data_IF_903698542230
#
_entry.id   IF_903698542230
#
_cell.length_a   1.000
_cell.length_b   1.000
_cell.length_c   1.000
_cell.angle_alpha   90.00
_cell.angle_beta   90.00
_cell.angle_gamma   90.00
#
_symmetry.space_group_name_H-M   'P 1'
#
loop_
_entity.id
_entity.type
_entity.pdbx_description
1 polymer ?
#
# COMPACT_ATOMS: atom_id res chain seq x y z
N UNK A 1 -22.76 0.35 21.65
CA UNK A 1 -22.01 -0.99 21.63
C UNK A 1 -22.72 -1.36 20.59
N UNK A 2 -21.81 -1.55 19.46
CA UNK A 2 -22.44 -1.34 18.37
C UNK A 2 -22.36 -2.72 17.42
N UNK A 3 -22.14 -4.37 18.16
CA UNK A 3 -21.97 -5.38 17.52
C UNK A 3 -21.99 -6.30 19.15
N UNK A 4 -23.28 -6.71 18.85
CA UNK A 4 -23.68 -7.90 20.05
C UNK A 4 -23.39 -9.53 20.00
N UNK A 5 -22.80 -9.49 18.62
CA UNK A 5 -22.46 -11.20 17.87
C UNK A 5 -21.53 -11.86 19.36
N UNK A 6 -20.13 -11.13 20.00
CA UNK A 6 -19.61 -12.27 20.86
C UNK A 6 -20.46 -11.95 22.21
N UNK A 7 -21.46 -11.21 22.37
CA UNK A 7 -22.59 -11.74 23.70
C UNK A 7 -23.23 -13.10 23.45
N UNK A 8 -23.47 -13.12 22.47
CA UNK A 8 -24.55 -14.75 21.79
C UNK A 8 -23.63 -15.66 22.23
N UNK A 9 -21.92 -15.48 21.88
CA UNK A 9 -21.13 -17.07 21.79
C UNK A 9 -20.94 -17.27 22.95
N UNK A 10 -21.26 -15.70 24.29
CA UNK A 10 -20.91 -16.41 25.45
C UNK A 10 -21.81 -17.59 25.93
N UNK A 11 -20.90 -18.55 26.24
CA UNK A 11 -20.96 -19.83 27.35
C UNK A 11 -20.55 -20.18 28.42
N UNK A 12 -20.25 -20.96 29.20
CA UNK A 12 -19.51 -21.02 30.41
C UNK A 12 -18.04 -21.52 29.97
N UNK A 13 -18.19 -22.43 28.55
CA UNK A 13 -16.75 -22.75 28.18
C UNK A 13 -15.67 -21.64 27.99
N UNK A 14 -16.34 -20.91 26.74
CA UNK A 14 -15.98 -19.59 26.65
C UNK A 14 -16.14 -18.62 27.59
N UNK A 15 -16.47 -18.38 28.21
CA UNK A 15 -16.05 -17.77 29.84
C UNK A 15 -15.06 -18.29 30.68
N UNK A 16 -14.73 -19.77 30.46
CA UNK A 16 -13.73 -19.64 31.34
C UNK A 16 -12.17 -20.41 30.07
N UNK A 17 -12.55 -19.91 28.99
CA UNK A 17 -11.22 -20.36 28.20
C UNK A 17 -10.38 -18.99 28.60
N UNK A 18 -8.89 -19.00 28.41
CA UNK A 18 -7.89 -18.17 28.64
C UNK A 18 -8.09 -17.32 27.33
N UNK A 19 -7.91 -17.71 26.25
CA UNK A 19 -7.68 -17.35 24.85
C UNK A 19 -9.11 -17.87 23.68
N UNK A 20 -10.02 -16.71 23.28
CA UNK A 20 -11.07 -17.40 22.34
C UNK A 20 -10.87 -16.33 21.05
N UNK A 21 -11.20 -17.03 20.09
CA UNK A 21 -11.74 -16.37 19.02
C UNK A 21 -13.10 -16.02 18.71
N UNK A 22 -13.94 -15.47 18.77
CA UNK A 22 -15.05 -15.21 18.56
C UNK A 22 -15.52 -15.16 16.68
N UNK A 23 -16.36 -16.02 16.52
CA UNK A 23 -16.96 -16.40 15.08
C UNK A 23 -17.55 -14.79 14.44
N UNK A 24 -17.14 -14.13 13.90
CA UNK A 24 -17.06 -12.70 13.14
C UNK A 24 -18.79 -13.02 12.51
N UNK A 25 -19.35 -11.89 13.10
CA UNK A 25 -20.80 -11.94 11.87
C UNK A 25 -20.66 -11.67 10.53
N UNK A 26 -21.96 -11.70 9.95
CA UNK A 26 -21.53 -11.22 8.36
C UNK A 26 -21.50 -9.99 7.85
N UNK A 27 -20.65 -9.94 6.90
CA UNK A 27 -20.59 -8.45 6.74
C UNK A 27 -20.71 -8.37 5.63
N UNK A 28 -21.68 -6.99 4.78
CA UNK A 28 -21.86 -6.70 4.26
C UNK A 28 -20.65 -5.67 3.43
N UNK A 29 -20.52 -5.97 2.33
CA UNK A 29 -19.37 -5.02 1.35
C UNK A 29 -20.31 -3.91 0.96
N UNK A 30 -20.24 -3.08 1.75
CA UNK A 30 -20.73 -1.36 1.52
C UNK A 30 -19.73 -0.87 1.19
N UNK A 31 -20.28 -0.09 0.07
CA UNK A 31 -19.59 1.65 -0.35
C UNK A 31 -20.19 2.42 0.30
N UNK A 32 -20.36 3.07 1.50
CA UNK A 32 -20.41 4.35 2.09
C UNK A 32 -19.77 5.26 1.61
N UNK A 33 -20.18 6.01 0.62
CA UNK A 33 -20.05 7.29 0.09
C UNK A 33 -19.09 7.99 0.89
N UNK A 34 -18.11 8.76 0.83
CA UNK A 34 -17.71 9.82 1.53
C UNK A 34 -18.80 10.65 1.30
N UNK A 35 -19.20 11.71 2.48
CA UNK A 35 -19.82 12.70 2.10
C UNK A 35 -18.80 13.84 1.77
N UNK A 36 -19.66 14.06 0.40
CA UNK A 36 -18.94 14.74 -0.12
C UNK A 36 -18.11 16.47 0.00
N UNK A 37 -17.49 17.09 -0.42
CA UNK A 37 -17.31 18.44 -0.65
C UNK A 37 -18.31 18.91 0.19
N UNK A 38 -18.55 19.58 1.67
CA UNK A 38 -19.27 20.15 2.24
C UNK A 38 -20.71 19.24 3.08
N UNK A 39 -20.46 17.93 3.06
CA UNK A 39 -20.81 17.65 4.32
C UNK A 39 -20.41 17.51 4.92
N UNK A 40 -19.90 18.78 5.98
CA UNK A 40 -19.74 18.95 7.28
C UNK A 40 -20.22 18.40 8.20
N UNK A 41 -19.47 16.64 8.82
CA UNK A 41 -20.10 16.29 10.27
C UNK A 41 -20.13 17.31 11.30
N UNK A 42 -21.50 17.71 11.31
CA UNK A 42 -22.16 18.37 11.88
C UNK A 42 -22.27 18.09 13.53
N UNK A 43 -21.57 18.82 14.60
CA UNK A 43 -21.23 18.41 15.61
C UNK A 43 -22.70 17.33 16.68
N UNK A 44 -23.28 17.39 15.79
CA UNK A 44 -24.54 16.54 16.53
C UNK A 44 -25.16 15.10 15.58
N UNK A 45 -24.27 14.70 14.52
CA UNK A 45 -24.21 13.38 13.95
C UNK A 45 -23.65 12.18 14.87
N UNK A 46 -24.27 11.02 15.36
CA UNK A 46 -24.14 10.12 16.11
C UNK A 46 -22.29 9.47 14.74
N UNK A 47 -21.77 9.05 15.34
CA UNK A 47 -20.64 8.22 14.30
C UNK A 47 -21.21 6.87 13.68
N UNK A 48 -21.10 6.81 12.32
CA UNK A 48 -21.28 5.10 11.95
C UNK A 48 -20.37 4.48 12.64
N UNK A 49 -21.40 2.95 12.46
CA UNK A 49 -20.19 2.14 12.76
C UNK A 49 -18.84 2.06 12.13
N UNK A 50 -18.30 1.02 12.68
CA UNK A 50 -17.29 0.95 11.48
C UNK A 50 -17.25 0.32 10.49
N UNK A 51 -16.85 0.57 9.24
CA UNK A 51 -17.10 -0.03 7.93
C UNK A 51 -16.22 -1.24 7.77
N UNK A 52 -16.62 -2.76 7.71
CA UNK A 52 -15.85 -4.02 7.73
C UNK A 52 -16.03 -4.84 8.42
N UNK A 53 -15.41 -6.25 8.71
CA UNK A 53 -15.53 -6.91 9.27
C UNK A 53 -14.81 -7.06 10.38
N UNK A 54 -15.86 -7.11 11.49
CA UNK A 54 -15.36 -6.92 12.99
C UNK A 54 -14.94 -8.26 13.56
N UNK A 55 -14.09 -8.29 13.87
CA UNK A 55 -13.50 -9.82 14.32
C UNK A 55 -12.88 -9.66 16.09
N UNK A 56 -13.65 -10.04 16.65
CA UNK A 56 -13.41 -10.06 17.99
C UNK A 56 -12.62 -11.26 18.48
N UNK A 57 -11.92 -11.15 20.02
CA UNK A 57 -10.93 -11.93 20.54
C UNK A 57 -11.03 -11.57 22.46
N UNK A 58 -11.18 -12.58 22.75
CA UNK A 58 -10.76 -12.69 24.57
C UNK A 58 -9.34 -12.79 24.53
N UNK A 59 -8.56 -12.64 25.54
CA UNK A 59 -7.25 -13.06 26.16
C UNK A 59 -7.99 -12.43 27.43
N UNK A 60 -7.75 -13.68 28.42
CA UNK A 60 -7.25 -14.09 29.78
C UNK A 60 -6.63 -12.70 30.72
N UNK A 61 -5.38 -13.04 30.43
CA UNK A 61 -3.59 -11.85 30.58
C UNK A 61 -3.13 -11.76 28.71
N UNK A 62 -3.09 -10.48 29.16
CA UNK A 62 -1.68 -10.12 28.38
C UNK A 62 -0.77 -10.84 27.61
N UNK A 63 -0.45 -10.94 26.64
CA UNK A 63 0.44 -12.43 26.26
C UNK A 63 1.71 -11.66 26.26
N UNK A 64 2.76 -12.28 26.87
CA UNK A 64 4.39 -12.34 26.81
C UNK A 64 4.31 -12.16 25.73
N UNK A 65 4.03 -12.70 24.33
CA UNK A 65 4.64 -12.97 23.51
C UNK A 65 3.62 -12.45 22.18
N UNK A 66 4.44 -11.92 20.70
CA UNK A 66 3.77 -11.89 20.02
C UNK A 66 2.58 -12.71 19.83
N UNK A 67 1.08 -11.85 19.52
CA UNK A 67 -0.06 -12.55 19.00
C UNK A 67 -0.25 -12.10 17.16
N UNK A 68 -0.27 -12.54 16.60
CA UNK A 68 -0.76 -12.81 14.88
C UNK A 68 -2.29 -13.16 14.59
N UNK A 69 -2.75 -11.96 13.87
CA UNK A 69 -4.06 -12.10 12.85
C UNK A 69 -4.23 -12.19 11.67
N UNK A 70 -4.30 -13.27 11.03
CA UNK A 70 -4.02 -13.53 9.86
C UNK A 70 -5.56 -13.63 8.43
N UNK A 71 -5.79 -13.07 8.02
CA UNK A 71 -7.01 -13.24 7.03
C UNK A 71 -6.66 -14.11 5.83
N UNK A 72 -7.65 -15.19 5.37
CA UNK A 72 -7.28 -15.48 3.75
C UNK A 72 -8.97 -15.12 3.37
N UNK A 73 -8.51 -15.62 2.27
CA UNK A 73 -9.58 -15.01 0.64
C UNK A 73 -10.03 -16.76 0.57
N UNK A 74 -10.86 -17.23 -0.02
CA UNK A 74 -12.26 -18.24 -0.28
C UNK A 74 -11.14 -19.03 -1.09
N UNK A 75 -10.13 -18.21 -1.79
CA UNK A 75 -8.79 -19.17 -2.26
C UNK A 75 -7.69 -19.82 -1.43
N UNK A 76 -7.84 -19.61 -0.30
CA UNK A 76 -6.93 -19.80 0.86
C UNK A 76 -5.40 -18.87 0.82
N UNK A 77 -5.42 -17.85 -0.28
CA UNK A 77 -4.07 -16.77 -0.61
C UNK A 77 -4.40 -15.53 0.92
N UNK A 78 -3.39 -15.41 1.76
CA UNK A 78 -3.55 -14.61 2.19
C UNK A 78 -3.57 -13.18 2.02
N UNK A 79 -4.74 -12.97 2.80
CA UNK A 79 -5.35 -11.06 2.55
C UNK A 79 -4.48 -10.13 3.11
N UNK A 80 -4.42 -10.44 4.33
CA UNK A 80 -3.87 -9.23 5.65
C UNK A 80 -2.81 -10.26 6.83
N UNK A 81 -2.30 -9.68 7.21
CA UNK A 81 -1.59 -10.20 8.44
C UNK A 81 -1.23 -8.71 9.19
N UNK A 82 -1.55 -9.08 10.86
CA UNK A 82 -1.48 -8.34 11.43
C UNK A 82 -0.83 -8.44 12.52
N UNK A 83 0.14 -7.97 13.79
CA UNK A 83 0.63 -8.62 14.73
C UNK A 83 0.35 -7.36 15.63
N UNK A 84 1.01 -7.97 17.00
CA UNK A 84 0.96 -7.43 18.14
C UNK A 84 2.10 -6.61 18.23
N UNK A 85 2.93 -7.04 17.58
CA UNK A 85 4.58 -6.65 18.03
C UNK A 85 4.66 -5.05 16.68
N UNK A 86 3.40 -5.09 16.38
CA UNK A 86 3.84 -3.77 15.21
C UNK A 86 3.66 -4.34 13.97
N UNK A 87 4.12 -3.47 12.73
CA UNK A 87 4.36 -4.22 11.92
C UNK A 87 5.66 -4.63 11.20
N UNK A 88 5.52 -6.23 11.31
CA UNK A 88 6.32 -7.18 11.33
C UNK A 88 7.78 -5.92 10.02
N UNK A 89 8.61 -6.10 10.42
CA UNK A 89 9.82 -5.23 9.65
C UNK A 89 10.24 -6.09 9.03
N UNK A 90 9.20 -6.56 7.80
CA UNK A 90 9.55 -7.36 6.45
C UNK A 90 9.82 -5.80 5.56
N UNK A 91 11.54 -5.36 5.99
CA UNK A 91 11.92 -4.41 4.70
C UNK A 91 11.65 -3.00 4.77
N UNK A 92 12.21 -2.39 6.44
CA UNK A 92 12.59 -0.87 6.29
C UNK A 92 14.64 -1.60 6.37
N UNK A 93 15.38 -1.04 5.59
CA UNK A 93 16.33 -1.21 5.60
C UNK A 93 16.62 -0.58 7.05
N UNK A 94 17.71 -1.20 7.36
CA UNK A 94 19.08 -0.44 9.13
C UNK A 94 19.44 1.08 8.30
N UNK A 95 18.86 2.06 8.28
CA UNK A 95 19.92 2.77 8.27
C UNK A 95 19.32 4.35 8.68
N UNK A 96 19.08 4.20 9.90
CA UNK A 96 18.74 4.97 10.65
C UNK A 96 19.45 5.50 11.90
N UNK A 97 20.09 5.74 11.69
CA UNK A 97 21.03 5.92 13.22
C UNK A 97 20.49 6.80 14.73
N UNK A 98 20.08 5.90 15.35
CA UNK A 98 19.15 6.72 16.75
C UNK A 98 20.15 7.82 17.62
N UNK A 99 19.23 8.60 17.36
CA UNK A 99 19.38 10.10 17.82
C UNK A 99 19.59 10.99 16.56
N UNK A 100 19.22 10.86 15.30
CA UNK A 100 18.44 11.79 14.19
C UNK A 100 17.06 12.01 14.64
N UNK A 101 16.88 13.19 15.44
CA UNK A 101 15.07 13.72 15.35
C UNK A 101 15.16 14.60 13.80
N UNK A 102 13.93 14.05 13.38
CA UNK A 102 13.52 14.74 11.85
C UNK A 102 12.97 16.12 12.55
N UNK A 103 13.33 16.93 11.38
CA UNK A 103 12.68 18.37 11.86
C UNK A 103 11.32 18.25 11.47
N UNK A 104 10.26 18.38 12.61
CA UNK A 104 8.84 19.39 12.93
C UNK A 104 8.90 20.33 11.88
N UNK A 105 8.46 19.94 10.54
CA UNK A 105 7.88 20.82 9.53
C UNK A 105 6.78 21.77 10.25
N UNK A 106 7.04 22.59 10.48
CA UNK A 106 6.24 23.87 11.02
C UNK A 106 5.23 23.66 9.66
N UNK A 107 3.81 23.64 9.41
CA UNK A 107 3.33 23.86 8.55
C UNK A 107 2.58 25.07 8.41
N UNK A 108 3.24 25.95 6.85
CA UNK A 108 2.79 27.08 6.50
C UNK A 108 1.09 27.69 6.40
N UNK A 109 1.02 28.11 7.41
CA UNK A 109 -0.26 28.34 7.39
C UNK A 109 -1.21 29.13 6.72
N UNK A 110 -0.34 29.71 5.08
CA UNK A 110 -1.00 30.91 4.34
C UNK A 110 -1.55 30.18 3.45
N UNK A 111 -2.31 29.18 3.19
CA UNK A 111 -3.13 28.84 2.18
C UNK A 111 -4.74 28.69 2.98
N UNK A 112 -6.08 29.38 2.62
CA UNK A 112 -7.32 29.53 3.24
C UNK A 112 -7.51 27.86 2.51
N UNK A 113 -6.62 26.52 3.18
CA UNK A 113 -7.34 25.36 3.21
C UNK A 113 -8.17 25.25 4.62
N UNK A 114 -9.84 25.11 4.16
CA UNK A 114 -10.18 24.41 5.12
C UNK A 114 -9.79 23.30 5.48
N UNK A 115 -9.90 22.61 6.85
CA UNK A 115 -9.55 21.86 7.34
C UNK A 115 -9.93 20.46 7.20
N UNK A 116 -9.47 19.80 5.65
CA UNK A 116 -10.15 18.51 5.51
C UNK A 116 -10.71 17.51 6.72
N UNK A 117 -11.68 16.98 6.99
CA UNK A 117 -11.32 16.59 7.90
C UNK A 117 -10.75 15.03 7.73
N UNK A 118 -9.61 14.70 8.94
CA UNK A 118 -8.71 14.12 8.60
C UNK A 118 -8.90 12.93 8.76
N UNK A 119 -9.21 12.30 7.90
CA UNK A 119 -9.51 10.74 7.67
C UNK A 119 -8.61 10.47 8.59
N UNK A 120 -8.45 9.44 10.09
CA UNK A 120 -7.25 8.90 10.58
C UNK A 120 -7.23 7.93 9.79
N UNK A 121 -6.21 7.57 8.75
CA UNK A 121 -5.57 6.68 7.98
C UNK A 121 -5.57 5.94 9.39
N UNK A 122 -5.77 4.57 9.33
CA UNK A 122 -5.68 3.57 10.02
C UNK A 122 -3.91 3.14 9.69
N UNK A 123 -2.87 4.20 11.14
CA UNK A 123 -1.82 4.22 10.79
C UNK A 123 -1.54 2.50 11.47
N UNK A 124 -0.47 1.84 10.88
CA UNK A 124 -0.64 0.48 10.93
C UNK A 124 -1.11 -0.17 12.40
N UNK A 125 -2.34 -0.68 11.93
CA UNK A 125 -2.73 -1.09 13.61
C UNK A 125 -2.07 -2.06 13.91
N UNK A 126 -1.22 -2.07 15.20
CA UNK A 126 -0.82 -3.23 16.02
C UNK A 126 -2.09 -3.95 16.55
N UNK A 127 -2.19 -5.10 16.52
CA UNK A 127 -3.17 -5.80 16.89
C UNK A 127 -3.09 -5.77 18.10
N UNK A 128 -4.44 -5.45 18.84
CA UNK A 128 -4.47 -5.04 20.21
C UNK A 128 -3.61 -6.97 20.99
N UNK A 129 -3.31 -6.84 21.84
CA UNK A 129 -3.16 -7.64 23.23
C UNK A 129 -3.52 -7.35 23.99
N UNK A 130 -4.35 -6.59 24.73
CA UNK A 130 -4.75 -6.26 25.65
C UNK A 130 -5.42 -7.53 26.49
N UNK A 131 -5.32 -7.57 28.06
CA UNK A 131 -6.53 -8.18 28.56
C UNK A 131 -8.01 -8.23 28.67
N UNK A 132 -8.77 -8.93 27.86
CA UNK A 132 -10.16 -8.87 27.89
C UNK A 132 -10.39 -8.77 26.89
N UNK A 133 -11.88 -8.37 26.55
CA UNK A 133 -11.99 -8.32 24.92
C UNK A 133 -10.95 -7.14 24.23
N UNK A 134 -10.80 -7.51 22.86
CA UNK A 134 -10.12 -7.09 22.02
C UNK A 134 -11.16 -7.16 20.75
N UNK A 135 -10.55 -6.30 19.72
CA UNK A 135 -11.31 -5.77 18.49
C UNK A 135 -10.36 -5.66 17.50
N UNK A 136 -10.46 -6.42 16.37
CA UNK A 136 -9.28 -5.69 14.83
C UNK A 136 -11.34 -5.37 13.87
N UNK A 137 -10.82 -4.66 12.95
CA UNK A 137 -11.62 -4.36 12.00
C UNK A 137 -10.84 -4.03 10.83
N UNK A 138 -11.29 -5.55 10.10
CA UNK A 138 -10.63 -5.74 8.81
C UNK A 138 -11.98 -4.70 7.47
N UNK A 139 -11.02 -3.83 6.72
CA UNK A 139 -11.80 -2.79 5.81
C UNK A 139 -12.12 -3.75 4.62
N UNK A 140 -12.46 -4.64 4.76
CA UNK A 140 -12.52 -5.51 3.46
C UNK A 140 -11.60 -5.26 1.83
N UNK A 141 -10.54 -4.66 2.20
CA UNK A 141 -9.30 -4.60 1.08
C UNK A 141 -8.64 -5.23 0.96
N UNK A 142 -8.19 -5.77 0.24
CA UNK A 142 -6.29 -6.37 -0.41
C UNK A 142 -5.16 -5.40 0.16
N UNK A 143 -4.55 -5.76 -0.21
CA UNK A 143 -2.92 -4.64 -0.27
C UNK A 143 -2.98 -3.89 -0.96
N UNK A 144 -2.68 -2.52 -0.88
CA UNK A 144 -2.49 -1.51 -1.82
C UNK A 144 -1.39 -1.75 -2.69
N UNK A 145 -1.16 -1.13 -3.75
CA UNK A 145 0.00 -0.74 -4.31
C UNK A 145 1.24 -0.70 -3.71
N UNK A 146 2.51 -1.33 -3.86
CA UNK A 146 3.78 -0.77 -3.55
C UNK A 146 3.82 0.29 -3.64
N UNK A 147 4.45 1.27 -3.11
CA UNK A 147 4.86 2.61 -3.42
C UNK A 147 6.18 2.82 -2.93
N UNK A 148 7.36 3.33 -4.00
CA UNK A 148 8.56 3.50 -3.71
C UNK A 148 9.17 5.10 -2.41
N UNK A 149 9.69 4.53 -1.83
CA UNK A 149 9.99 5.73 -0.57
C UNK A 149 10.39 6.81 -1.14
N UNK A 150 10.12 8.16 -0.55
CA UNK A 150 10.51 9.90 -1.71
C UNK A 150 9.34 9.70 -2.26
N UNK A 151 8.80 9.08 -2.77
CA UNK A 151 7.59 9.29 -3.62
C UNK A 151 6.74 9.95 -2.82
N UNK A 152 6.46 9.67 -1.21
CA UNK A 152 5.87 10.23 -0.21
C UNK A 152 6.01 11.33 0.29
N UNK A 153 7.40 12.04 -0.07
CA UNK A 153 8.20 13.69 0.43
C UNK A 153 7.42 14.52 -0.22
N UNK A 154 6.85 15.51 0.70
CA UNK A 154 6.50 16.78 0.45
C UNK A 154 4.99 16.53 0.13
N UNK A 155 3.80 15.47 0.79
CA UNK A 155 2.47 15.87 0.83
C UNK A 155 2.34 16.89 1.90
N UNK A 156 1.61 18.36 2.09
CA UNK A 156 1.66 19.00 2.71
C UNK A 156 0.65 18.60 3.73
N UNK A 157 -0.35 17.59 3.43
CA UNK A 157 -1.61 17.21 4.10
C UNK A 157 -0.85 15.42 5.08
N UNK A 158 0.13 15.39 5.76
CA UNK A 158 0.82 14.12 6.60
C UNK A 158 0.10 12.81 5.69
N UNK A 159 1.09 12.12 5.14
CA UNK A 159 0.59 10.46 5.07
C UNK A 159 -0.05 10.56 3.82
N UNK A 160 -0.35 11.17 3.23
CA UNK A 160 -1.52 10.56 1.62
C UNK A 160 0.04 10.90 0.54
N UNK A 161 0.10 9.34 0.11
CA UNK A 161 0.77 9.31 -1.16
C UNK A 161 0.20 10.45 -2.23
N UNK A 162 1.46 10.72 -2.88
CA UNK A 162 1.12 12.30 -4.43
C UNK A 162 -0.15 11.02 -5.23
N UNK A 163 0.28 9.94 -5.74
CA UNK A 163 -0.70 9.64 -6.58
C UNK A 163 -2.05 9.58 -5.94
N UNK A 164 -2.65 9.58 -4.46
CA UNK A 164 -3.67 9.06 -4.18
C UNK A 164 -4.02 10.94 -4.43
N UNK A 165 -3.32 12.05 -3.86
CA UNK A 165 -4.28 12.94 -3.84
C UNK A 165 -4.17 13.45 -5.35
N UNK A 166 -3.47 13.38 -6.37
CA UNK A 166 -3.83 13.76 -7.85
C UNK A 166 -4.66 12.56 -8.20
N UNK A 167 -4.95 11.32 -8.09
CA UNK A 167 -5.57 10.58 -8.89
C UNK A 167 -6.72 9.94 -8.39
N UNK A 168 -6.78 10.17 -6.75
CA UNK A 168 -7.95 10.03 -5.97
C UNK A 168 -7.38 8.17 -5.18
N UNK A 169 -6.17 8.04 -5.79
CA UNK A 169 -5.71 6.22 -5.52
C UNK A 169 -5.86 6.26 -3.78
N UNK A 170 -6.70 5.45 -3.21
CA UNK A 170 -7.26 5.02 -2.03
C UNK A 170 -7.29 3.78 -1.64
N UNK A 171 -6.12 2.95 -1.11
CA UNK A 171 -6.12 1.56 -0.35
C UNK A 171 -6.07 0.61 -1.79
N UNK A 172 -6.32 -1.15 -1.26
CA UNK A 172 -6.46 -2.05 -1.95
C UNK A 172 -7.62 -2.39 -2.56
N UNK A 173 -7.89 -3.39 -3.63
CA UNK A 173 -8.97 -3.73 -4.65
C UNK A 173 -9.92 -4.27 -2.69
N UNK A 174 -11.25 -4.50 -3.46
CA UNK A 174 -12.52 -4.66 -2.27
C UNK A 174 -12.35 -6.13 -2.52
N UNK A 175 -12.57 -6.39 -1.32
CA UNK A 175 -13.01 -8.35 -1.25
C UNK A 175 -14.43 -8.55 -2.31
N UNK A 176 -13.92 -9.67 -2.99
CA UNK A 176 -15.47 -10.30 -3.50
C UNK A 176 -16.13 -11.45 -2.47
N UNK A 177 -17.26 -11.03 -2.69
CA UNK A 177 -18.29 -11.53 -1.55
C UNK A 177 -18.07 -13.04 -1.89
N UNK A 178 -17.84 -13.93 -0.61
CA UNK A 178 -17.46 -15.10 -0.68
C UNK A 178 -17.19 -15.56 1.04
N UNK A 179 -16.71 -16.71 1.37
CA UNK A 179 -16.28 -17.18 2.72
C UNK A 179 -14.87 -16.66 2.94
N UNK A 180 -14.61 -16.21 3.65
CA UNK A 180 -13.36 -15.52 4.24
C UNK A 180 -12.84 -16.58 5.72
N UNK A 181 -11.37 -16.63 5.94
CA UNK A 181 -11.20 -17.13 7.02
C UNK A 181 -10.37 -16.08 7.86
N UNK A 182 -10.51 -16.32 9.29
CA UNK A 182 -9.23 -15.44 10.23
C UNK A 182 -8.96 -17.08 10.57
N UNK A 183 -7.47 -16.41 11.64
CA UNK A 183 -6.65 -16.88 12.18
C UNK A 183 -5.76 -16.18 13.28
N UNK A 184 -6.14 -16.68 14.54
CA UNK A 184 -5.64 -15.49 15.52
C UNK A 184 -4.51 -17.17 16.43
N UNK A 185 -3.17 -16.26 16.19
CA UNK A 185 -2.30 -17.22 16.37
C UNK A 185 -1.19 -16.69 17.60
N UNK A 186 -0.85 -17.21 18.84
CA UNK A 186 0.74 -16.64 18.96
C UNK A 186 1.59 -18.12 19.26
N UNK A 187 2.66 -18.43 20.04
CA UNK A 187 3.99 -19.38 19.81
C UNK A 187 3.52 -21.33 19.64
N UNK A 188 2.31 -20.77 20.72
CA UNK A 188 2.12 -22.62 21.48
C UNK A 188 0.41 -23.18 20.58
N UNK A 189 -0.54 -21.47 20.40
CA UNK A 189 -2.01 -21.79 20.07
C UNK A 189 -1.97 -21.14 18.95
N UNK A 190 -3.59 -21.70 18.24
CA UNK A 190 -3.90 -20.84 17.18
C UNK A 190 -5.69 -21.38 17.28
N UNK A 191 -6.43 -20.56 16.77
CA UNK A 191 -8.15 -20.67 16.94
C UNK A 191 -8.13 -20.09 15.54
N UNK A 192 -9.27 -20.69 14.55
CA UNK A 192 -9.38 -20.21 13.57
C UNK A 192 -10.91 -20.40 13.31
N UNK A 193 -11.55 -19.28 12.57
CA UNK A 193 -13.17 -19.27 12.21
C UNK A 193 -13.21 -18.43 10.78
N UNK A 194 -14.40 -18.96 10.28
CA UNK A 194 -14.77 -18.20 8.93
C UNK A 194 -15.73 -17.24 9.33
N UNK A 195 -16.19 -16.59 8.24
CA UNK A 195 -17.21 -15.67 7.86
C UNK A 195 -17.40 -15.12 6.53
N UNK A 196 -18.71 -14.51 7.03
CA UNK A 196 -19.27 -14.26 4.90
C UNK A 196 -19.35 -12.59 5.25
N UNK A 197 -18.31 -12.40 3.45
CA UNK A 197 -18.94 -11.33 2.98
C UNK A 197 -19.92 -11.10 1.77
N UNK A 198 -20.29 -10.62 2.50
CA UNK A 198 -22.05 -10.58 1.42
C UNK A 198 -21.73 -9.24 0.30
N UNK A 199 -22.28 -9.20 -0.73
CA UNK A 199 -22.64 -8.30 -2.05
C UNK A 199 -23.89 -7.51 -1.11
N UNK A 200 -23.52 -6.07 -1.02
CA UNK A 200 -24.46 -5.13 -0.97
C UNK A 200 -26.20 -5.81 -1.45
N UNK A 201 -26.70 -5.83 -0.86
CA UNK A 201 -28.48 -6.24 -1.56
C UNK A 201 -29.09 -4.91 -2.70
N UNK A 202 -28.48 -3.99 -2.14
CA UNK A 202 -28.77 -2.73 -3.53
C UNK A 202 -28.53 -2.84 -4.92
N UNK A 203 -26.94 -3.74 -4.96
CA UNK A 203 -26.34 -3.57 -5.99
C UNK A 203 -26.74 -4.75 -6.92
N UNK A 204 -26.96 -3.92 -8.15
CA UNK A 204 -27.81 -4.89 -9.24
C UNK A 204 -26.60 -6.16 -9.75
N UNK A 205 -24.85 -5.83 -9.40
CA UNK A 205 -23.97 -6.73 -9.87
C UNK A 205 -24.13 -8.11 -9.92
N UNK A 206 -23.96 -8.80 -10.51
CA UNK A 206 -23.42 -10.12 -10.05
C UNK A 206 -22.21 -10.41 -9.39
N UNK A 207 -21.88 -11.68 -8.50
CA UNK A 207 -20.86 -12.17 -8.14
C UNK A 207 -19.34 -11.90 -9.38
N UNK A 208 -20.00 -12.64 -10.41
CA UNK A 208 -18.96 -12.79 -11.31
C UNK A 208 -18.72 -11.64 -11.33
N UNK A 209 -19.35 -10.39 -11.99
CA UNK A 209 -19.18 -8.85 -12.30
C UNK A 209 -18.10 -8.38 -11.02
N UNK A 210 -18.44 -8.92 -9.75
CA UNK A 210 -17.67 -8.22 -8.93
C UNK A 210 -15.98 -8.54 -8.86
N UNK A 211 -15.95 -9.74 -9.21
CA UNK A 211 -14.56 -10.74 -9.45
C UNK A 211 -13.88 -10.29 -10.32
N UNK A 212 -14.41 -10.22 -11.87
CA UNK A 212 -14.26 -9.67 -13.00
C UNK A 212 -13.36 -7.87 -12.40
N UNK A 213 -13.92 -7.35 -11.80
CA UNK A 213 -13.62 -6.00 -11.28
C UNK A 213 -12.49 -6.34 -10.54
N UNK A 214 -12.46 -6.83 -9.21
CA UNK A 214 -11.33 -7.35 -8.61
C UNK A 214 -10.40 -7.87 -9.17
N UNK A 215 -10.38 -8.63 -10.25
CA UNK A 215 -8.99 -9.45 -10.92
C UNK A 215 -8.76 -8.44 -12.03
N UNK A 216 -9.32 -7.59 -12.74
CA UNK A 216 -8.40 -6.54 -13.43
C UNK A 216 -8.17 -5.21 -12.36
N UNK A 217 -8.73 -5.01 -11.41
CA UNK A 217 -8.40 -4.06 -10.21
C UNK A 217 -6.12 -4.50 -9.71
N UNK A 218 -6.72 -5.70 -9.44
CA UNK A 218 -5.44 -6.54 -9.18
C UNK A 218 -4.62 -6.71 -10.31
N UNK A 219 -4.37 -6.27 -11.47
CA UNK A 219 -3.85 -6.41 -12.43
C UNK A 219 -3.37 -4.68 -12.68
N UNK A 220 -3.80 -4.19 -12.28
CA UNK A 220 -3.55 -2.19 -12.49
C UNK A 220 -3.05 -2.14 -11.23
N UNK A 221 -3.16 -2.62 -9.86
CA UNK A 221 -2.37 -2.41 -8.84
C UNK A 221 -1.10 -2.89 -9.35
N UNK A 222 -0.72 -4.05 -9.24
CA UNK A 222 0.58 -4.94 -9.77
C UNK A 222 1.17 -4.36 -10.56
N UNK A 223 0.32 -3.62 -11.82
CA UNK A 223 1.21 -2.34 -12.93
C UNK A 223 1.76 -1.51 -12.19
N UNK A 224 1.22 -0.69 -11.49
CA UNK A 224 1.22 0.56 -10.72
C UNK A 224 2.83 -0.23 -9.41
N UNK A 225 2.83 -1.65 -8.80
CA UNK A 225 3.99 -2.04 -7.93
C UNK A 225 4.73 -2.04 -8.85
N UNK A 226 5.22 -2.65 -10.31
CA UNK A 226 6.29 -2.67 -10.86
C UNK A 226 6.67 -1.33 -11.69
N UNK A 227 5.69 -0.67 -11.62
CA UNK A 227 6.57 0.75 -11.75
C UNK A 227 7.35 1.29 -10.92
N UNK A 228 6.51 1.05 -9.59
CA UNK A 228 7.19 1.60 -8.56
C UNK A 228 8.45 1.17 -7.64
N UNK A 229 8.28 -0.17 -8.15
CA UNK A 229 9.89 -0.92 -7.80
C UNK A 229 11.10 -0.33 -8.69
N UNK A 230 10.52 -0.24 -10.11
CA UNK A 230 11.77 0.09 -11.28
C UNK A 230 11.85 1.43 -10.73
N UNK A 231 11.30 2.61 -10.49
CA UNK A 231 11.77 3.80 -9.79
C UNK A 231 12.58 3.32 -8.22
N UNK A 232 11.73 3.01 -7.69
CA UNK A 232 12.84 2.62 -6.17
C UNK A 232 14.33 2.11 -6.82
N UNK A 233 14.39 1.16 -7.60
CA UNK A 233 15.46 0.50 -8.02
C UNK A 233 15.99 1.87 -8.81
N UNK A 234 15.94 2.36 -9.49
CA UNK A 234 16.33 3.56 -10.52
C UNK A 234 16.88 4.47 -9.09
N UNK A 235 16.50 4.96 -8.01
CA UNK A 235 16.75 5.84 -7.42
C UNK A 235 18.02 5.16 -6.09
N UNK A 236 18.07 3.89 -6.11
CA UNK A 236 18.93 3.01 -5.32
C UNK A 236 20.42 3.48 -6.64
N UNK A 237 20.13 2.74 -7.77
CA UNK A 237 21.71 2.87 -8.17
C UNK A 237 22.25 4.55 -8.70
N UNK A 238 21.11 5.34 -8.85
CA UNK A 238 20.98 6.41 -8.90
C UNK A 238 22.65 6.98 -7.78
N UNK A 239 21.52 6.86 -6.65
CA UNK A 239 22.26 7.32 -5.06
C UNK A 239 23.86 6.49 -5.06
N UNK A 240 24.37 5.31 -5.58
CA UNK A 240 24.93 4.89 -5.69
C UNK A 240 26.12 5.51 -6.18
N UNK A 241 26.02 5.74 -7.87
CA UNK A 241 25.98 6.50 -8.60
C UNK A 241 26.99 7.59 -7.90
N UNK A 242 25.86 8.29 -7.70
CA UNK A 242 26.67 9.64 -6.71
C UNK A 242 27.81 9.67 -5.89
N UNK A 243 27.10 8.38 -5.08
CA UNK A 243 28.34 8.65 -4.07
C UNK A 243 29.82 7.64 -4.63
N UNK A 244 29.96 7.54 -5.48
CA UNK A 244 31.01 7.10 -6.05
C UNK A 244 31.84 7.73 -6.50
N UNK A 245 30.50 8.48 -7.15
CA UNK A 245 31.68 9.70 -8.48
C UNK A 245 31.88 10.91 -7.49
N UNK A 246 31.65 11.05 -6.97
CA UNK A 246 32.09 11.87 -5.75
C UNK A 246 33.68 11.55 -5.01
N UNK A 247 33.80 10.26 -5.13
CA UNK A 247 35.15 9.62 -4.79
C UNK A 247 36.30 9.35 -5.81
N UNK A 248 35.63 9.71 -7.28
CA UNK A 248 36.41 9.21 -8.28
C UNK A 248 37.90 10.90 -8.54
N UNK A 249 38.20 10.38 -9.10
CA UNK A 249 39.10 10.99 -9.93
C UNK A 249 39.49 11.30 -11.07
N UNK A 250 39.08 9.94 -12.00
CA UNK A 250 39.53 10.01 -13.16
C UNK A 250 38.16 10.72 -13.39
N UNK A 251 38.13 12.06 -14.53
CA UNK A 251 37.22 12.73 -15.32
C UNK A 251 36.18 11.72 -16.23
N UNK A 252 37.10 10.67 -17.11
CA UNK A 252 36.22 9.42 -18.14
C UNK A 252 35.16 8.94 -17.46
N UNK A 253 35.81 8.51 -15.61
CA UNK A 253 34.40 7.71 -14.96
C UNK A 253 33.26 8.46 -15.02
N UNK A 254 34.00 10.06 -14.13
CA UNK A 254 32.99 10.72 -13.62
C UNK A 254 31.83 11.39 -14.87
N UNK A 255 32.01 11.23 -16.19
CA UNK A 255 31.09 11.35 -16.78
C UNK A 255 30.73 10.60 -17.55
N UNK A 256 31.27 9.41 -17.38
CA UNK A 256 30.14 8.02 -17.68
C UNK A 256 29.27 7.85 -16.71
N UNK A 257 29.58 8.17 -15.00
CA UNK A 257 28.70 8.17 -14.38
C UNK A 257 27.50 9.36 -14.44
N UNK A 258 28.12 10.17 -14.80
CA UNK A 258 26.75 11.42 -15.38
C UNK A 258 26.02 10.71 -16.32
N UNK A 259 26.32 10.60 -17.48
CA UNK A 259 25.99 9.52 -18.45
C UNK A 259 24.73 8.75 -18.13
N UNK A 260 25.47 7.90 -17.43
CA UNK A 260 24.30 6.37 -16.71
C UNK A 260 23.25 7.43 -15.99
N UNK A 261 23.65 8.52 -14.88
CA UNK A 261 22.61 8.87 -14.12
C UNK A 261 21.29 9.46 -14.76
N UNK A 262 21.80 10.02 -16.08
CA UNK A 262 21.21 11.22 -16.97
C UNK A 262 20.20 10.20 -17.54
N UNK A 263 20.67 8.70 -17.75
CA UNK A 263 19.75 7.95 -18.61
C UNK A 263 18.88 7.18 -17.81
N UNK A 264 18.71 6.93 -16.78
CA UNK A 264 18.17 6.25 -15.56
C UNK A 264 17.07 7.68 -15.12
N UNK A 265 17.46 8.40 -15.21
CA UNK A 265 16.45 9.83 -14.82
C UNK A 265 15.64 10.16 -15.68
N UNK A 266 16.23 9.74 -17.15
CA UNK A 266 14.88 10.03 -18.55
C UNK A 266 14.09 8.32 -18.07
N UNK A 267 14.38 7.63 -17.94
CA UNK A 267 13.39 6.34 -17.88
C UNK A 267 12.41 6.33 -16.45
N UNK A 268 13.33 6.84 -15.42
CA UNK A 268 12.33 7.18 -13.73
C UNK A 268 11.26 8.52 -14.46
N UNK A 269 11.82 9.52 -15.48
CA UNK A 269 10.79 10.53 -15.49
C UNK A 269 9.75 9.79 -16.88
N UNK A 270 9.60 9.12 -17.19
CA UNK A 270 8.54 8.61 -18.12
C UNK A 270 7.94 7.74 -17.47
N UNK A 271 8.06 6.57 -16.58
CA UNK A 271 7.38 6.29 -15.40
C UNK A 271 6.49 6.51 -14.06
N UNK A 272 7.22 7.80 -13.73
CA UNK A 272 6.70 8.71 -12.52
C UNK A 272 7.66 9.81 -12.60
N UNK A 273 6.80 10.99 -12.35
CA UNK A 273 7.38 12.34 -12.87
C UNK A 273 7.52 12.84 -10.99
N UNK A 274 8.27 13.40 -10.31
CA UNK A 274 8.46 14.03 -9.11
C UNK A 274 7.37 15.17 -9.65
N UNK A 275 6.64 16.02 -8.73
CA UNK A 275 6.01 17.18 -8.84
C UNK A 275 6.73 17.74 -8.26
N UNK A 276 7.72 18.94 -8.44
CA UNK A 276 7.99 20.29 -8.42
C UNK A 276 6.85 20.94 -7.59
N UNK A 277 6.77 21.70 -6.55
CA UNK A 277 5.70 22.11 -5.99
C UNK A 277 5.32 23.96 -6.83
N UNK A 278 4.10 23.69 -7.35
CA UNK A 278 3.09 24.31 -7.65
C UNK A 278 2.93 24.32 -9.51
N UNK A 279 2.89 23.40 -10.08
CA UNK A 279 2.72 22.90 -11.56
C UNK A 279 1.79 22.02 -10.93
N UNK A 280 0.46 22.66 -11.24
CA UNK A 280 -0.88 22.35 -11.36
C UNK A 280 -1.46 21.61 -12.66
N UNK A 281 -0.91 22.51 -14.21
CA UNK A 281 -1.25 22.79 -14.99
C UNK A 281 -1.52 21.73 -16.07
N UNK A 282 -0.17 21.29 -16.04
CA UNK A 282 0.35 20.85 -17.73
C UNK A 282 1.02 19.14 -17.04
N UNK A 283 0.61 18.40 -16.47
CA UNK A 283 0.56 16.97 -16.41
C UNK A 283 0.51 16.46 -17.48
N UNK A 284 2.34 16.11 -18.28
CA UNK A 284 2.26 14.85 -19.34
C UNK A 284 1.44 13.90 -18.44
N UNK A 285 0.49 12.68 -18.71
CA UNK A 285 -0.05 11.67 -17.74
C UNK A 285 1.23 10.54 -17.70
N UNK A 286 2.60 10.89 -17.10
CA UNK A 286 2.93 9.35 -17.09
C UNK A 286 2.86 7.93 -17.01
N UNK A 287 3.07 6.97 -17.13
CA UNK A 287 2.48 5.51 -16.62
C UNK A 287 2.06 5.57 -15.13
N UNK A 288 2.55 5.91 -13.81
CA UNK A 288 2.30 5.39 -13.05
C UNK A 288 0.78 6.32 -12.61
N UNK A 289 0.79 7.84 -13.12
CA UNK A 289 -0.40 8.59 -13.40
C UNK A 289 -1.94 7.97 -14.01
N UNK A 290 -1.28 6.95 -15.21
CA UNK A 290 -2.07 6.78 -16.24
C UNK A 290 -3.38 5.59 -16.01
N UNK A 291 -1.95 4.33 -15.66
CA UNK A 291 -2.43 3.41 -14.34
C UNK A 291 -3.51 3.95 -13.20
N UNK A 292 -3.35 4.45 -12.32
CA UNK A 292 -3.93 5.49 -11.47
C UNK A 292 -5.32 5.64 -11.57
N UNK A 293 -5.39 6.08 -12.68
CA UNK A 293 -6.73 6.70 -13.31
C UNK A 293 -7.52 5.77 -13.31
N UNK A 294 -6.91 4.69 -13.88
CA UNK A 294 -7.52 3.50 -14.45
C UNK A 294 -8.05 2.75 -13.10
N UNK A 295 -7.09 2.72 -12.17
CA UNK A 295 -7.23 2.21 -10.82
C UNK A 295 -8.33 2.90 -9.97
N UNK A 296 -8.41 4.41 -10.02
CA UNK A 296 -9.53 4.70 -9.47
C UNK A 296 -10.69 5.06 -9.90
N UNK A 297 -10.77 4.56 -11.19
CA UNK A 297 -12.16 4.29 -11.79
C UNK A 297 -12.89 2.81 -11.74
N UNK A 298 -11.98 1.88 -11.30
CA UNK A 298 -12.30 0.42 -10.83
C UNK A 298 -13.00 0.49 -9.56
N UNK A 299 -11.75 1.14 -8.66
CA UNK A 299 -12.12 1.00 -7.26
C UNK A 299 -13.49 1.84 -6.73
N UNK A 300 -13.99 2.96 -7.65
CA UNK A 300 -14.83 3.76 -7.08
C UNK A 300 -16.28 3.61 -7.83
N UNK A 301 -16.27 2.10 -8.34
CA UNK A 301 -17.55 2.02 -8.62
C UNK A 301 -17.36 -0.11 -8.17
N UNK A 302 -18.90 -0.45 -8.00
CA UNK A 302 -19.20 -1.90 -7.52
C UNK A 302 -19.67 -2.32 -9.20
N UNK A 303 -18.91 -2.18 -10.63
CA UNK A 303 -20.08 -2.50 -11.68
C UNK A 303 -18.51 -3.48 -12.19
N UNK A 304 -19.48 -4.16 -13.33
CA UNK A 304 -18.08 -4.64 -14.35
C UNK A 304 -17.08 -3.14 -14.56
N UNK A 305 -15.91 -3.83 -14.90
CA UNK A 305 -14.94 -2.78 -15.86
C UNK A 305 -15.53 -2.38 -16.83
N UNK A 306 -15.91 -1.15 -17.19
CA UNK A 306 -15.49 -0.68 -18.39
C UNK A 306 -14.57 -1.04 -19.65
N UNK A 307 -14.95 -1.37 -20.82
CA UNK A 307 -13.99 -1.77 -21.68
C UNK A 307 -13.14 -0.70 -22.57
N UNK A 308 -13.56 0.71 -21.76
CA UNK A 308 -12.46 1.61 -22.14
C UNK A 308 -11.76 1.54 -21.31
N UNK A 309 -11.77 0.91 -19.90
CA UNK A 309 -10.23 0.93 -18.97
C UNK A 309 -9.60 -0.04 -19.51
N UNK A 310 -9.75 -1.18 -19.84
CA UNK A 310 -9.48 -2.35 -20.56
C UNK A 310 -8.63 -2.05 -21.84
N UNK A 311 -9.24 -1.61 -22.58
CA UNK A 311 -8.54 -0.50 -23.67
C UNK A 311 -7.40 0.13 -23.66
N UNK A 312 -7.25 1.03 -22.46
CA UNK A 312 -6.72 2.23 -21.81
C UNK A 312 -5.15 1.01 -21.62
N UNK A 313 -5.42 0.07 -20.45
CA UNK A 313 -4.78 -0.34 -19.78
C UNK A 313 -3.75 -1.20 -20.85
N UNK A 314 -4.37 -2.03 -21.79
CA UNK A 314 -3.44 -2.64 -23.04
C UNK A 314 -2.72 -1.07 -24.20
N UNK A 315 -3.53 -0.04 -24.12
CA UNK A 315 -2.86 1.09 -25.46
C UNK A 315 -1.36 1.48 -23.81
N UNK A 316 -1.53 1.34 -23.17
CA UNK A 316 -0.10 1.45 -22.51
C UNK A 316 0.81 0.64 -22.00
N UNK A 317 0.62 -0.76 -22.17
CA UNK A 317 1.58 -1.29 -22.11
C UNK A 317 2.70 -1.86 -23.45
N UNK A 318 2.20 -1.44 -24.24
CA UNK A 318 3.72 -0.64 -25.24
C UNK A 318 4.46 0.18 -24.75
N UNK A 319 4.19 1.04 -24.05
CA UNK A 319 4.93 2.39 -23.59
C UNK A 319 5.67 1.66 -21.82
N UNK A 320 4.72 1.17 -21.34
CA UNK A 320 5.55 0.50 -20.41
C UNK A 320 6.26 -0.87 -20.71
N UNK A 321 6.30 -1.61 -21.53
CA UNK A 321 7.37 -2.64 -21.73
C UNK A 321 8.54 -1.68 -22.45
N UNK A 322 8.68 -0.98 -23.12
CA UNK A 322 9.91 -0.15 -24.03
C UNK A 322 10.82 0.65 -22.76
N UNK A 323 9.83 1.20 -21.66
CA UNK A 323 10.84 1.35 -20.54
C UNK A 323 11.50 0.57 -19.66
N UNK A 324 10.57 -0.65 -19.52
CA UNK A 324 11.33 -1.51 -18.54
C UNK A 324 12.45 -2.62 -19.77
N UNK A 325 12.02 -2.45 -20.75
CA UNK A 325 13.44 -3.30 -21.39
C UNK A 325 14.62 -2.11 -21.23
N UNK A 326 14.64 -0.43 -21.42
CA UNK A 326 15.64 0.36 -21.43
C UNK A 326 16.42 0.14 -19.87
N UNK A 327 15.31 0.30 -19.17
CA UNK A 327 15.74 0.18 -17.52
C UNK A 327 16.90 -1.37 -17.91
N UNK A 328 16.06 -2.64 -18.22
CA UNK A 328 16.77 -3.52 -17.98
C UNK A 328 18.55 -3.83 -19.09
N UNK A 329 18.50 -2.54 -19.80
CA UNK A 329 19.77 -2.97 -20.83
C UNK A 329 20.60 -1.66 -20.33
N UNK A 330 19.79 -0.91 -19.73
CA UNK A 330 21.06 -0.06 -18.60
C UNK A 330 21.56 -0.64 -17.53
N UNK A 331 20.93 -1.59 -16.77
CA UNK A 331 21.32 -2.24 -15.27
C UNK A 331 22.23 -3.77 -16.15
N UNK A 332 21.76 -4.10 -17.29
CA UNK A 332 22.75 -5.35 -17.55
C UNK A 332 23.67 -4.90 -18.15
N UNK A 333 23.55 -3.92 -19.08
CA UNK A 333 25.17 -3.73 -19.99
C UNK A 333 26.01 -2.42 -19.45
N UNK A 334 24.88 -1.71 -19.43
CA UNK A 334 25.48 -0.43 -19.22
C UNK A 334 26.62 -0.05 -17.85
N UNK A 335 25.82 -0.36 -16.63
CA UNK A 335 25.99 -0.44 -15.63
C UNK A 335 27.37 -1.81 -15.50
N UNK A 336 26.68 -2.75 -15.86
CA UNK A 336 28.06 -3.45 -16.13
C UNK A 336 29.25 -3.19 -16.65
N UNK A 337 29.52 -2.44 -17.68
CA UNK A 337 30.27 -1.82 -17.84
C UNK A 337 30.97 -1.22 -17.62
N UNK A 338 30.22 -0.25 -16.81
CA UNK A 338 30.69 0.97 -15.64
C UNK A 338 31.09 0.06 -14.36
N UNK A 339 30.94 -0.55 -14.06
CA UNK A 339 31.49 -1.79 -12.75
C UNK A 339 32.33 -2.29 -13.34
N UNK A 340 32.62 -2.47 -14.28
CA UNK A 340 34.00 -3.45 -14.51
C UNK A 340 35.07 -2.23 -14.88
N UNK A 341 35.04 -1.16 -15.20
CA UNK A 341 35.72 -0.26 -15.17
C UNK A 341 36.14 0.66 -14.11
N UNK A 342 35.18 0.54 -13.01
CA UNK A 342 35.55 0.79 -11.43
C UNK A 342 36.54 -0.60 -11.17
N UNK A 343 36.09 -1.75 -11.29
CA UNK A 343 37.22 -2.95 -10.71
C UNK A 343 38.19 -2.59 -11.35
N UNK A 344 38.42 -2.42 -12.13
CA UNK A 344 39.99 -2.12 -12.98
C UNK A 344 40.99 -1.02 -12.22
N UNK A 345 40.34 -0.28 -11.42
CA UNK A 345 40.84 0.93 -10.53
C UNK A 345 40.33 0.74 -8.98
N UNK A 346 39.92 -0.69 -8.85
CA UNK A 346 40.09 -0.68 -7.18
C UNK A 346 39.05 -0.40 -6.72
N UNK A 347 37.87 0.21 -7.57
CA UNK A 347 36.63 0.83 -6.88
C UNK A 347 35.89 -0.21 -6.47
N UNK A 348 35.16 -0.49 -5.34
CA UNK A 348 33.94 -0.96 -5.32
C UNK A 348 32.76 -0.80 -6.42
N UNK A 349 32.26 -2.07 -7.01
CA UNK A 349 30.99 -2.63 -7.75
C UNK A 349 29.94 -1.17 -7.06
N UNK A 350 29.16 -1.06 -7.81
CA UNK A 350 27.48 -0.35 -7.66
C UNK A 350 26.46 -1.68 -7.70
N UNK A 351 25.75 -1.66 -6.82
CA UNK A 351 24.34 -2.90 -7.12
C UNK A 351 23.68 -2.45 -7.92
N UNK A 352 23.38 -3.65 -8.39
CA UNK A 352 22.25 -3.55 -9.62
C UNK A 352 20.97 -3.59 -8.81
N UNK A 353 21.02 -4.47 -8.16
CA UNK A 353 19.52 -5.09 -7.16
C UNK A 353 19.54 -4.74 -5.78
N UNK A 354 18.26 -4.04 -5.12
CA UNK A 354 18.54 -3.98 -3.95
C UNK A 354 18.65 -5.09 -3.39
N UNK A 355 19.17 -5.35 -2.50
CA UNK A 355 19.35 -6.64 -1.16
C UNK A 355 17.96 -7.00 -1.14
N UNK A 356 17.96 -8.73 -1.39
CA UNK A 356 16.71 -9.27 -0.97
C UNK A 356 16.93 -9.95 0.14
N UNK A 357 15.82 -9.46 1.00
CA UNK A 357 15.93 -9.87 2.35
C UNK A 357 15.22 -10.90 1.88
#
# INVERSE_FOLDING_TARGET
MDDLTPLHQLTDEVAAADKHLFEPAETYRLRLQSPGWGAMEGPRGGKNPPEGARIHYYLDEAPDEEITLEIKDPDGAVVKTISSGGPTQAALPDSVEPGQSRPLHTPDLSYNATPQPYVERDEEKVLSAEAGMNRFVWDLKYPEAFIADGVHEGSPAGGQTRVSVITGYTGGPYAVPGTYEVTLSGDDWSQTRTFEVRKDPRLEATKSELQALFDFSVQVRDKISEIQRAVDRIHAVQGQLMATKARLQDAALVDEADALINELDAVAGELYKHKESGDHAHLHPELTTSYARIYTMLISSDHQPPASARQRFEDLEPQFNRHMERLQELMETDLAAFNQALQERDVPPIASSMPTD
#
